data_IF_917385198933
#
_entry.id   IF_917385198933
#
_cell.length_a   1.000
_cell.length_b   1.000
_cell.length_c   1.000
_cell.angle_alpha   90.00
_cell.angle_beta   90.00
_cell.angle_gamma   90.00
#
_symmetry.space_group_name_H-M   'P 1'
#
loop_
_entity.id
_entity.type
_entity.pdbx_description
1 polymer ?
#
# COMPACT_ATOMS: atom_id res chain seq x y z
N UNK A 1 -16.36 6.82 -51.55
CA UNK A 1 -15.95 5.26 -51.17
C UNK A 1 -17.05 5.37 -49.43
N UNK A 2 -17.94 4.73 -49.65
CA UNK A 2 -19.26 4.66 -48.51
C UNK A 2 -18.11 4.26 -47.15
N UNK A 3 -18.43 5.05 -46.13
CA UNK A 3 -18.24 5.38 -45.08
C UNK A 3 -18.22 3.70 -44.28
N UNK A 4 -17.54 2.99 -43.92
CA UNK A 4 -18.17 1.19 -43.47
C UNK A 4 -18.49 1.88 -42.05
N UNK A 5 -19.33 1.52 -41.19
CA UNK A 5 -20.18 2.14 -40.22
C UNK A 5 -19.52 1.03 -38.87
N UNK A 6 -19.33 1.80 -37.82
CA UNK A 6 -18.08 0.54 -36.47
C UNK A 6 -19.11 -0.61 -36.76
N UNK A 7 -20.24 -0.76 -37.00
CA UNK A 7 -21.23 -1.82 -36.39
C UNK A 7 -20.52 -3.03 -37.60
N UNK A 8 -20.86 -2.52 -38.84
CA UNK A 8 -20.40 -3.48 -39.85
C UNK A 8 -18.58 -3.82 -40.16
N UNK A 9 -18.15 -3.31 -39.47
CA UNK A 9 -16.31 -3.57 -39.10
C UNK A 9 -16.55 -4.23 -37.64
N UNK A 10 -16.89 -4.08 -36.98
CA UNK A 10 -17.78 -5.04 -35.63
C UNK A 10 -18.00 -6.68 -36.10
N UNK A 11 -19.39 -6.75 -37.01
CA UNK A 11 -19.44 -8.19 -37.43
C UNK A 11 -18.45 -8.51 -38.61
N UNK A 12 -17.55 -8.18 -39.26
CA UNK A 12 -16.66 -8.83 -40.05
C UNK A 12 -15.51 -9.18 -39.01
N UNK A 13 -15.24 -8.19 -38.31
CA UNK A 13 -13.81 -9.22 -37.10
C UNK A 13 -14.70 -10.00 -36.13
N UNK A 14 -15.77 -10.18 -35.65
CA UNK A 14 -16.15 -11.08 -35.52
C UNK A 14 -16.61 -12.43 -36.40
N UNK A 15 -17.07 -12.35 -37.13
CA UNK A 15 -17.26 -13.16 -38.21
C UNK A 15 -15.88 -14.17 -38.74
N UNK A 16 -14.65 -12.93 -38.69
CA UNK A 16 -13.38 -13.25 -39.06
C UNK A 16 -12.58 -14.34 -37.86
N UNK A 17 -12.68 -13.75 -36.68
CA UNK A 17 -12.13 -14.07 -35.23
C UNK A 17 -12.57 -15.44 -35.01
N UNK A 18 -14.14 -15.36 -35.29
CA UNK A 18 -15.07 -17.32 -35.06
C UNK A 18 -14.74 -17.60 -36.51
N UNK A 19 -14.28 -17.89 -37.52
CA UNK A 19 -13.80 -18.58 -38.64
C UNK A 19 -12.39 -18.88 -38.59
N UNK A 20 -11.73 -18.01 -37.59
CA UNK A 20 -10.15 -18.52 -37.58
C UNK A 20 -9.83 -19.72 -36.26
N UNK A 21 -10.98 -19.81 -35.54
CA UNK A 21 -11.30 -20.44 -34.39
C UNK A 21 -12.25 -21.47 -35.19
N UNK A 22 -12.51 -22.12 -36.45
CA UNK A 22 -13.12 -23.05 -36.56
C UNK A 22 -14.58 -23.54 -36.27
N UNK A 23 -15.38 -22.04 -35.83
CA UNK A 23 -16.29 -21.86 -34.66
C UNK A 23 -17.44 -22.05 -35.85
N UNK A 24 -18.49 -22.82 -35.44
CA UNK A 24 -20.35 -22.21 -35.57
C UNK A 24 -20.48 -21.21 -35.17
N UNK A 25 -21.85 -20.40 -35.87
CA UNK A 25 -21.99 -19.50 -35.00
C UNK A 25 -23.08 -20.16 -33.83
N UNK A 26 -23.27 -21.62 -33.95
CA UNK A 26 -23.93 -21.95 -32.98
C UNK A 26 -23.22 -22.04 -31.58
N UNK A 27 -21.79 -22.52 -31.74
CA UNK A 27 -20.65 -22.37 -30.97
C UNK A 27 -20.30 -21.41 -30.29
N UNK A 28 -20.28 -20.28 -31.27
CA UNK A 28 -19.86 -19.11 -30.13
C UNK A 28 -21.20 -18.89 -29.85
N UNK A 29 -22.40 -18.98 -29.58
CA UNK A 29 -23.56 -18.13 -29.03
C UNK A 29 -23.45 -19.32 -27.88
N UNK A 30 -23.25 -20.52 -27.88
CA UNK A 30 -23.41 -21.08 -26.94
C UNK A 30 -22.25 -21.17 -25.68
N UNK A 31 -20.85 -20.40 -26.19
CA UNK A 31 -20.09 -19.81 -25.57
C UNK A 31 -20.41 -18.36 -24.68
N UNK A 32 -21.24 -17.94 -25.05
CA UNK A 32 -21.78 -16.54 -25.14
C UNK A 32 -22.74 -16.61 -23.49
N UNK A 33 -23.26 -17.50 -24.22
CA UNK A 33 -24.21 -18.19 -23.11
C UNK A 33 -23.74 -18.62 -21.92
N UNK A 34 -22.59 -19.68 -22.12
CA UNK A 34 -22.27 -19.59 -20.97
C UNK A 34 -21.18 -18.35 -20.15
N UNK A 35 -20.52 -17.93 -20.86
CA UNK A 35 -20.44 -16.00 -20.11
C UNK A 35 -20.71 -15.43 -19.81
N UNK A 36 -22.32 -15.54 -19.78
CA UNK A 36 -23.52 -14.57 -18.82
C UNK A 36 -24.38 -13.99 -19.71
N UNK A 37 -24.31 -14.26 -21.55
CA UNK A 37 -24.93 -13.43 -21.82
C UNK A 37 -26.35 -13.87 -22.69
N UNK A 38 -27.05 -14.60 -21.86
CA UNK A 38 -28.30 -15.21 -22.52
C UNK A 38 -28.83 -14.64 -24.32
N UNK A 39 -29.00 -13.25 -24.66
CA UNK A 39 -29.14 -12.66 -25.46
C UNK A 39 -28.28 -12.66 -26.71
N UNK A 40 -27.63 -13.23 -26.44
CA UNK A 40 -26.40 -13.69 -27.80
C UNK A 40 -26.72 -14.72 -28.53
N UNK A 41 -27.59 -14.99 -28.53
CA UNK A 41 -28.34 -16.63 -29.30
C UNK A 41 -27.68 -16.57 -30.88
N UNK A 42 -27.84 -17.48 -31.12
CA UNK A 42 -26.94 -17.68 -32.45
C UNK A 42 -27.63 -16.94 -33.48
N UNK A 43 -29.11 -17.06 -33.78
CA UNK A 43 -29.79 -15.74 -34.36
C UNK A 43 -29.78 -14.19 -34.15
N UNK A 44 -29.31 -14.57 -33.12
CA UNK A 44 -28.61 -12.90 -32.82
C UNK A 44 -27.10 -12.35 -33.75
N UNK A 45 -26.44 -13.85 -33.22
CA UNK A 45 -24.86 -13.77 -34.02
C UNK A 45 -25.09 -13.52 -35.47
N UNK A 46 -25.81 -14.56 -35.96
CA UNK A 46 -25.91 -14.44 -37.87
C UNK A 46 -26.77 -13.00 -38.20
N UNK A 47 -27.26 -12.56 -37.32
CA UNK A 47 -28.00 -11.05 -37.83
C UNK A 47 -26.79 -9.89 -37.30
N UNK A 48 -26.09 -10.01 -36.27
CA UNK A 48 -24.91 -9.31 -36.02
C UNK A 48 -23.56 -9.25 -37.57
N UNK A 49 -23.17 -10.90 -37.73
CA UNK A 49 -22.42 -10.93 -38.81
C UNK A 49 -23.09 -10.76 -40.21
N UNK A 50 -24.14 -10.79 -40.27
CA UNK A 50 -25.11 -10.48 -41.49
C UNK A 50 -25.00 -8.88 -41.82
N UNK A 51 -24.63 -7.90 -41.12
CA UNK A 51 -24.95 -6.60 -40.56
C UNK A 51 -26.44 -6.42 -40.91
N UNK A 52 -27.23 -7.03 -40.53
CA UNK A 52 -28.93 -6.79 -40.50
C UNK A 52 -29.50 -6.14 -39.06
N UNK A 53 -28.45 -7.02 -38.16
CA UNK A 53 -28.39 -5.72 -36.59
C UNK A 53 -27.54 -4.52 -37.04
N UNK A 54 -27.87 -2.78 -36.53
CA UNK A 54 -27.33 -2.04 -36.83
C UNK A 54 -26.88 -1.21 -35.51
N UNK A 55 -27.24 -2.40 -34.56
CA UNK A 55 -26.54 -1.24 -33.17
C UNK A 55 -26.01 -3.32 -32.13
N UNK A 56 -25.12 -2.84 -31.59
CA UNK A 56 -23.79 -3.84 -31.07
C UNK A 56 -23.78 -2.99 -29.73
N UNK A 57 -24.06 -3.58 -28.68
CA UNK A 57 -24.29 -3.06 -27.06
C UNK A 57 -22.62 -3.06 -26.90
N UNK A 58 -22.37 -1.82 -25.39
CA UNK A 58 -21.02 -2.28 -25.06
C UNK A 58 -20.85 -3.86 -23.70
N UNK A 59 -21.90 -3.99 -23.73
CA UNK A 59 -22.21 -5.32 -22.93
C UNK A 59 -21.63 -6.40 -23.78
N UNK A 60 -22.40 -6.25 -24.92
CA UNK A 60 -22.22 -7.59 -26.14
C UNK A 60 -21.16 -7.43 -26.45
N UNK A 61 -20.21 -6.15 -27.23
CA UNK A 61 -18.69 -6.52 -27.41
C UNK A 61 -18.09 -6.83 -26.68
N UNK A 62 -17.84 -6.54 -25.32
CA UNK A 62 -17.19 -7.33 -24.30
C UNK A 62 -17.42 -8.91 -24.21
N UNK A 63 -18.86 -9.32 -23.93
CA UNK A 63 -18.53 -10.58 -23.97
C UNK A 63 -18.20 -11.48 -25.03
N UNK A 64 -18.49 -10.67 -26.36
CA UNK A 64 -17.40 -11.47 -27.83
C UNK A 64 -16.33 -11.26 -27.95
N UNK A 65 -15.46 -9.83 -27.12
CA UNK A 65 -14.17 -10.15 -27.11
C UNK A 65 -13.82 -10.79 -26.50
N UNK A 66 -14.10 -11.09 -24.58
CA UNK A 66 -13.94 -12.06 -24.03
C UNK A 66 -14.01 -13.31 -24.78
N UNK A 67 -15.46 -13.85 -25.18
CA UNK A 67 -15.39 -15.16 -25.40
C UNK A 67 -14.36 -15.55 -26.91
N UNK A 68 -14.32 -14.56 -27.68
CA UNK A 68 -13.00 -14.76 -28.60
C UNK A 68 -11.38 -14.77 -28.36
N UNK A 69 -11.48 -14.15 -27.10
CA UNK A 69 -9.98 -13.81 -26.54
C UNK A 69 -9.69 -13.09 -27.11
N UNK A 70 -10.15 -11.94 -27.53
CA UNK A 70 -9.43 -10.30 -29.02
C UNK A 70 -9.79 -9.47 -27.83
N UNK A 71 -8.45 -8.53 -27.71
CA UNK A 71 -8.76 -7.25 -26.89
C UNK A 71 -9.98 -6.48 -27.58
N UNK A 72 -10.96 -5.81 -26.74
CA UNK A 72 -12.18 -4.93 -27.06
C UNK A 72 -11.54 -3.75 -28.56
N UNK A 73 -10.74 -3.02 -28.07
CA UNK A 73 -10.25 -2.31 -29.12
C UNK A 73 -10.00 -3.06 -30.46
N UNK A 74 -9.63 -4.23 -30.46
CA UNK A 74 -8.87 -4.71 -31.69
C UNK A 74 -9.88 -5.11 -32.16
N UNK A 75 -11.57 -5.36 -31.49
CA UNK A 75 -12.66 -5.28 -32.19
C UNK A 75 -13.38 -3.97 -33.08
N UNK A 76 -13.05 -3.04 -32.47
CA UNK A 76 -13.71 -1.94 -32.58
C UNK A 76 -12.75 -0.99 -33.82
N UNK A 77 -11.04 -1.81 -34.00
CA UNK A 77 -10.42 -0.69 -34.70
C UNK A 77 -10.49 0.67 -34.86
N UNK A 78 -9.98 1.10 -33.34
CA UNK A 78 -10.39 2.51 -32.89
C UNK A 78 -9.19 2.81 -33.90
N UNK A 79 -9.51 3.61 -34.36
CA UNK A 79 -8.30 4.63 -35.37
C UNK A 79 -7.14 4.74 -34.39
N UNK A 80 -5.37 4.89 -34.81
CA UNK A 80 -4.74 5.25 -35.00
C UNK A 80 -4.84 6.55 -34.47
N UNK A 81 -5.74 7.27 -33.49
CA UNK A 81 -6.07 8.87 -33.97
C UNK A 81 -4.59 9.42 -33.52
N UNK A 82 -4.38 10.58 -33.94
CA UNK A 82 -2.74 11.16 -33.81
C UNK A 82 -3.37 11.59 -32.52
N UNK A 83 -2.69 11.53 -31.20
CA UNK A 83 -3.58 11.45 -30.18
C UNK A 83 -2.04 12.15 -29.27
N UNK A 84 -0.74 12.03 -30.16
CA UNK A 84 0.63 12.97 -30.20
C UNK A 84 0.21 14.16 -30.32
N UNK A 85 -0.38 14.26 -32.08
CA UNK A 85 -1.12 16.02 -32.31
C UNK A 85 -1.97 16.33 -31.50
N UNK A 86 -2.85 16.15 -31.34
CA UNK A 86 -3.87 16.15 -30.28
C UNK A 86 -3.61 16.90 -28.73
N UNK A 87 -2.70 15.86 -28.64
CA UNK A 87 -2.21 16.66 -27.21
C UNK A 87 -1.29 17.84 -27.05
N UNK A 88 -0.71 17.53 -28.29
CA UNK A 88 0.31 18.75 -28.71
C UNK A 88 -0.30 19.99 -28.93
N UNK A 89 -1.23 20.29 -29.38
CA UNK A 89 -2.18 21.49 -29.35
C UNK A 89 -3.00 21.40 -28.71
N UNK A 90 -3.46 20.67 -27.52
CA UNK A 90 -4.81 21.27 -26.80
C UNK A 90 -4.18 20.87 -25.47
N UNK A 91 -2.66 21.13 -25.19
CA UNK A 91 -1.86 20.75 -24.15
C UNK A 91 -2.78 19.56 -23.32
N UNK A 92 -2.09 18.27 -23.00
CA UNK A 92 -1.95 17.33 -22.57
C UNK A 92 -1.33 18.22 -21.24
N UNK A 93 -2.16 18.44 -20.04
CA UNK A 93 -1.37 18.20 -18.85
C UNK A 93 -1.28 16.68 -18.55
N UNK A 94 -0.05 16.28 -19.18
CA UNK A 94 0.72 15.19 -18.84
C UNK A 94 0.89 15.52 -17.58
N UNK A 95 0.37 14.43 -16.19
CA UNK A 95 0.93 14.39 -15.34
C UNK A 95 2.11 14.99 -15.62
N UNK A 96 3.12 16.01 -14.34
CA UNK A 96 4.65 16.11 -14.64
C UNK A 96 5.12 14.92 -13.86
N UNK A 97 6.39 14.52 -14.30
CA UNK A 97 6.90 13.59 -13.15
C UNK A 97 6.39 13.78 -11.96
N UNK A 98 5.48 12.21 -11.87
CA UNK A 98 5.52 12.36 -10.11
C UNK A 98 6.40 12.81 -8.96
N UNK A 99 6.29 14.02 -9.27
CA UNK A 99 7.70 14.27 -7.98
C UNK A 99 7.68 13.20 -7.07
N UNK A 100 8.57 12.49 -6.82
CA UNK A 100 9.23 11.88 -5.78
C UNK A 100 9.10 12.05 -4.58
N UNK A 101 8.09 11.60 -3.68
CA UNK A 101 7.78 12.49 -2.36
C UNK A 101 9.20 11.91 -1.38
N UNK A 102 9.17 13.47 -0.69
CA UNK A 102 10.14 13.21 0.45
C UNK A 102 9.76 12.73 1.51
N UNK A 103 10.31 11.56 2.43
CA UNK A 103 10.15 10.87 3.51
C UNK A 103 10.90 11.47 4.53
N UNK A 104 10.43 11.48 5.97
CA UNK A 104 10.81 11.12 6.96
C UNK A 104 10.48 9.81 7.50
N UNK A 105 11.52 8.94 7.82
CA UNK A 105 11.18 7.46 8.71
C UNK A 105 11.24 8.15 10.07
N UNK A 106 10.67 7.48 10.91
CA UNK A 106 10.73 7.69 12.35
C UNK A 106 10.91 6.18 12.77
N UNK A 107 11.40 5.66 13.42
CA UNK A 107 11.75 3.99 13.86
C UNK A 107 11.85 4.22 15.96
N UNK A 108 11.00 4.14 16.30
CA UNK A 108 10.76 4.38 17.52
C UNK A 108 10.68 2.43 18.30
N UNK A 109 11.87 2.83 19.03
CA UNK A 109 12.25 1.33 19.93
C UNK A 109 11.68 1.20 21.52
N UNK A 110 11.35 0.24 22.16
CA UNK A 110 11.22 0.39 23.62
C UNK A 110 12.47 0.47 23.93
N UNK A 111 12.94 0.65 24.98
CA UNK A 111 14.29 0.62 26.43
C UNK A 111 13.58 -0.98 26.54
N UNK A 112 15.22 -1.48 26.43
CA UNK A 112 14.68 -3.06 26.84
C UNK A 112 14.23 -3.59 28.73
N UNK A 113 14.46 -2.54 29.42
CA UNK A 113 14.75 -2.27 30.89
C UNK A 113 13.51 -0.72 31.16
N UNK A 114 13.73 -0.50 30.67
CA UNK A 114 12.50 0.83 31.11
C UNK A 114 11.47 1.17 30.24
N UNK A 115 10.03 0.53 30.05
CA UNK A 115 9.45 0.52 29.42
C UNK A 115 8.56 1.95 28.94
N UNK A 116 8.95 2.83 29.78
CA UNK A 116 8.57 4.29 30.20
C UNK A 116 9.38 5.26 28.69
N UNK A 117 10.98 4.42 28.61
CA UNK A 117 11.62 4.89 27.92
C UNK A 117 11.42 4.12 26.19
N UNK A 118 11.66 5.37 25.36
CA UNK A 118 11.91 4.74 23.68
C UNK A 118 13.03 5.33 23.11
N UNK A 119 13.95 4.52 22.19
CA UNK A 119 14.91 5.15 21.58
C UNK A 119 14.36 5.52 20.07
N UNK A 120 14.36 6.43 19.50
CA UNK A 120 13.95 7.02 18.29
C UNK A 120 15.25 7.35 17.85
N UNK A 121 15.39 6.69 16.03
CA UNK A 121 16.14 7.31 15.32
C UNK A 121 15.30 7.58 13.92
N UNK A 122 15.55 8.92 13.23
CA UNK A 122 14.94 9.17 12.26
C UNK A 122 16.13 8.84 10.94
N UNK A 123 15.29 8.94 9.83
CA UNK A 123 16.23 9.16 8.58
C UNK A 123 15.21 10.12 7.53
N UNK A 124 15.89 11.47 6.62
CA UNK A 124 15.52 12.01 5.94
C UNK A 124 16.13 11.46 4.47
N UNK A 125 15.22 11.18 3.57
CA UNK A 125 15.23 10.41 2.27
C UNK A 125 14.83 11.70 1.36
N UNK A 126 15.86 12.16 0.53
CA UNK A 126 15.19 13.54 -0.42
C UNK A 126 15.44 13.16 -1.55
N UNK A 127 15.94 12.29 -1.97
CA UNK A 127 16.04 11.15 -3.72
C UNK A 127 15.45 9.62 -3.45
N UNK A 128 15.04 9.04 -3.90
CA UNK A 128 14.27 7.65 -4.01
C UNK A 128 14.93 6.71 -4.26
N UNK A 129 16.09 6.81 -5.12
CA UNK A 129 17.17 5.81 -5.61
C UNK A 129 17.93 5.70 -4.61
N UNK A 130 18.41 6.33 -3.73
CA UNK A 130 19.39 6.34 -2.22
C UNK A 130 18.78 5.41 -1.05
N UNK A 131 18.78 4.64 -1.44
CA UNK A 131 18.21 3.50 0.13
C UNK A 131 19.43 2.42 0.23
N UNK A 132 19.80 2.73 1.70
CA UNK A 132 18.86 3.57 2.73
C UNK A 132 19.41 5.15 3.32
N UNK A 133 18.67 5.79 3.11
CA UNK A 133 19.19 7.33 3.51
C UNK A 133 20.15 7.55 4.52
N UNK A 134 20.86 8.57 4.51
CA UNK A 134 21.92 7.96 6.60
C UNK A 134 20.92 8.69 7.22
N UNK A 135 21.73 7.68 8.34
CA UNK A 135 20.49 7.76 9.15
C UNK A 135 20.61 9.45 10.04
N UNK A 136 19.51 9.80 10.70
CA UNK A 136 20.25 11.24 12.35
C UNK A 136 20.24 10.33 13.25
N UNK A 137 20.51 10.81 14.39
CA UNK A 137 20.94 10.53 15.45
C UNK A 137 20.05 10.06 16.13
N UNK A 138 20.31 8.94 16.79
CA UNK A 138 19.64 8.11 17.78
C UNK A 138 18.98 8.87 19.48
N UNK A 139 18.14 9.21 19.84
CA UNK A 139 18.12 9.68 21.02
C UNK A 139 16.91 8.76 21.62
N UNK A 140 17.16 8.80 23.28
CA UNK A 140 16.65 8.30 24.18
C UNK A 140 15.80 9.37 25.13
N UNK A 141 14.60 8.85 24.95
CA UNK A 141 13.55 10.07 25.52
C UNK A 141 12.37 9.00 26.30
N UNK A 142 11.48 9.76 27.16
CA UNK A 142 10.28 9.13 27.77
C UNK A 142 9.27 8.97 26.80
N UNK A 143 8.61 7.97 26.70
CA UNK A 143 7.55 8.03 25.46
C UNK A 143 6.21 8.69 26.06
N UNK A 144 5.85 9.55 27.12
CA UNK A 144 5.22 10.67 26.95
C UNK A 144 5.75 11.99 26.31
N UNK A 145 6.82 12.32 26.02
CA UNK A 145 7.53 13.17 24.79
C UNK A 145 7.68 12.79 23.84
N UNK A 146 7.62 11.62 23.42
CA UNK A 146 7.39 11.01 22.04
C UNK A 146 6.73 12.04 20.52
N UNK A 147 5.35 12.37 21.04
CA UNK A 147 4.63 13.58 19.94
C UNK A 147 5.79 14.66 19.91
N UNK A 148 6.28 15.37 20.95
CA UNK A 148 7.08 16.68 20.92
C UNK A 148 8.33 16.38 20.63
N UNK A 149 8.92 15.28 20.53
CA UNK A 149 10.36 14.85 20.05
C UNK A 149 10.03 14.89 18.62
N UNK A 150 8.76 14.06 17.88
CA UNK A 150 8.36 13.83 16.54
C UNK A 150 8.10 14.80 15.92
N UNK A 151 6.95 15.97 16.57
CA UNK A 151 6.96 17.74 16.10
C UNK A 151 8.38 18.31 15.46
N UNK A 152 9.61 18.02 16.36
CA UNK A 152 11.31 18.63 16.17
C UNK A 152 11.41 18.51 14.92
N UNK A 153 11.36 17.01 14.90
CA UNK A 153 11.82 15.92 13.64
C UNK A 153 11.34 16.72 12.19
N UNK A 154 10.02 16.32 12.53
CA UNK A 154 9.14 17.44 11.46
C UNK A 154 9.38 19.10 11.00
N UNK A 155 9.39 19.40 12.25
CA UNK A 155 10.28 21.27 11.93
C UNK A 155 11.44 21.11 11.32
N UNK A 156 12.45 20.10 11.58
CA UNK A 156 14.04 20.12 11.10
C UNK A 156 13.81 19.39 10.10
N UNK A 157 13.18 18.55 9.40
CA UNK A 157 12.72 18.16 8.00
C UNK A 157 12.33 19.38 7.34
N UNK A 158 11.49 19.94 7.09
CA UNK A 158 10.26 21.09 7.05
C UNK A 158 11.26 22.24 6.69
N UNK A 159 12.61 22.68 7.40
CA UNK A 159 13.73 23.52 7.57
C UNK A 159 14.51 23.17 6.00
N UNK A 160 14.45 22.02 6.11
CA UNK A 160 15.97 21.44 5.23
C UNK A 160 15.43 21.37 3.53
N UNK A 161 13.76 21.07 3.74
CA UNK A 161 13.01 20.82 2.41
C UNK A 161 12.37 22.44 1.91
N UNK A 162 12.94 23.16 3.16
CA UNK A 162 12.14 24.42 2.43
C UNK A 162 11.97 25.00 0.53
N UNK A 163 13.40 24.47 0.46
CA UNK A 163 13.08 24.64 -1.87
C UNK A 163 12.53 23.86 -2.23
N UNK A 164 11.41 23.01 -1.65
CA UNK A 164 11.25 21.28 -2.32
C UNK A 164 9.64 21.97 -2.05
N UNK A 165 9.11 21.59 -3.29
CA UNK A 165 7.50 21.81 -3.98
C UNK A 165 6.83 20.24 -3.61
N UNK A 166 7.45 19.00 -3.89
CA UNK A 166 7.05 17.72 -3.82
C UNK A 166 6.56 17.21 -2.11
N UNK A 167 5.56 16.14 -2.32
CA UNK A 167 4.63 15.86 -1.07
C UNK A 167 6.16 15.43 -0.07
N UNK A 168 5.72 15.57 1.42
CA UNK A 168 5.70 14.52 2.40
C UNK A 168 4.99 13.64 2.72
N UNK A 169 5.96 12.00 2.67
CA UNK A 169 5.30 11.30 3.64
C UNK A 169 6.04 11.00 4.95
N UNK A 170 5.66 10.78 5.95
CA UNK A 170 6.03 10.45 7.51
C UNK A 170 5.77 9.14 7.89
N UNK A 171 6.56 8.34 7.76
CA UNK A 171 6.85 6.76 7.94
C UNK A 171 7.36 6.42 9.53
N UNK A 172 6.41 5.45 10.38
CA UNK A 172 6.28 5.40 11.59
C UNK A 172 6.80 4.30 11.95
N UNK A 173 7.81 3.61 12.14
CA UNK A 173 8.21 2.05 11.98
C UNK A 173 7.86 1.73 13.85
N UNK A 174 6.73 1.08 14.16
CA UNK A 174 6.41 1.08 15.44
C UNK A 174 6.48 -0.02 15.97
N UNK A 175 6.72 -0.96 17.47
CA UNK A 175 7.02 -1.95 17.81
C UNK A 175 4.98 -2.32 18.19
N UNK A 176 4.65 -3.29 17.91
CA UNK A 176 3.27 -3.86 18.31
C UNK A 176 2.40 -3.18 19.07
N UNK A 177 3.17 -2.64 20.86
CA UNK A 177 2.61 -1.73 21.83
C UNK A 177 2.29 -0.30 21.27
N UNK A 178 2.62 -0.07 20.40
CA UNK A 178 2.52 1.58 20.31
C UNK A 178 1.72 1.82 19.35
N UNK A 179 1.66 0.73 17.83
CA UNK A 179 0.87 0.69 16.85
C UNK A 179 -1.07 1.03 16.94
N UNK A 180 -1.14 1.68 18.18
CA UNK A 180 -2.36 1.98 18.84
C UNK A 180 -1.87 3.34 19.09
N UNK A 181 -0.77 4.15 18.80
CA UNK A 181 -0.69 5.69 18.94
C UNK A 181 -1.41 6.52 17.96
N UNK A 182 -2.42 7.32 18.11
CA UNK A 182 -3.22 7.97 17.29
C UNK A 182 -2.03 9.35 16.22
N UNK A 183 -1.43 8.21 15.72
CA UNK A 183 0.55 8.98 15.39
C UNK A 183 -0.01 10.52 14.28
N UNK A 184 -1.23 9.97 13.40
CA UNK A 184 -1.70 10.91 12.60
C UNK A 184 -2.57 12.02 12.71
N UNK A 185 -3.01 11.73 14.75
CA UNK A 185 -3.66 13.32 15.24
C UNK A 185 -2.58 13.75 15.91
N UNK A 186 -1.14 13.64 15.69
CA UNK A 186 -0.28 14.05 16.82
C UNK A 186 -0.18 15.94 16.20
N UNK A 187 0.08 16.86 17.28
CA UNK A 187 0.18 18.06 16.22
C UNK A 187 1.73 18.21 15.86
N UNK A 188 1.54 19.20 14.94
CA UNK A 188 2.81 19.81 14.27
C UNK A 188 3.93 20.78 15.07
N UNK A 189 3.12 21.64 16.22
CA UNK A 189 3.19 22.33 17.43
C UNK A 189 2.58 22.02 18.83
N UNK A 190 3.52 21.49 19.48
CA UNK A 190 2.45 20.39 20.46
C UNK A 190 1.82 21.95 21.26
N UNK A 191 2.69 22.58 21.81
CA UNK A 191 2.90 24.10 22.61
C UNK A 191 1.75 25.27 22.00
N UNK A 192 1.40 24.84 20.89
CA UNK A 192 1.04 25.80 20.03
C UNK A 192 -0.76 26.04 19.71
N UNK A 193 -1.07 27.05 20.10
CA UNK A 193 -2.57 27.17 20.24
C UNK A 193 -3.08 27.03 18.52
N UNK A 194 -4.12 26.47 18.25
CA UNK A 194 -4.43 25.96 17.22
C UNK A 194 -3.76 25.19 15.99
N UNK A 195 -2.52 24.43 16.58
CA UNK A 195 -1.90 23.68 15.98
C UNK A 195 -2.70 22.45 14.87
N UNK A 196 -2.32 22.29 13.87
CA UNK A 196 -2.64 21.42 12.70
C UNK A 196 -1.72 20.15 13.03
N UNK A 197 -3.26 19.29 12.65
CA UNK A 197 -2.74 17.74 13.31
C UNK A 197 -1.79 17.42 11.49
N UNK A 198 -0.86 16.15 11.86
CA UNK A 198 0.09 15.71 11.06
C UNK A 198 -0.90 14.92 9.93
N UNK A 199 -1.74 15.02 10.04
CA UNK A 199 -2.14 14.18 8.53
C UNK A 199 -2.50 14.94 7.82
N UNK A 200 -3.55 16.05 7.91
CA UNK A 200 -3.63 17.45 8.02
C UNK A 200 -2.26 17.83 6.07
N UNK A 201 -1.52 17.86 6.28
CA UNK A 201 -0.09 18.40 5.39
C UNK A 201 0.53 16.82 5.06
N UNK A 202 0.78 15.52 5.89
CA UNK A 202 1.21 14.57 5.78
C UNK A 202 0.77 13.36 5.37
N UNK A 203 1.37 12.39 4.12
CA UNK A 203 0.72 11.25 4.41
C UNK A 203 1.43 9.78 5.36
N UNK A 204 0.85 9.45 6.08
CA UNK A 204 1.21 8.99 7.13
C UNK A 204 0.97 7.40 7.18
N UNK A 205 2.35 6.86 6.81
CA UNK A 205 2.54 5.29 6.62
C UNK A 205 2.89 4.67 8.04
N UNK A 206 2.13 3.67 8.63
CA UNK A 206 2.38 3.09 9.48
C UNK A 206 3.39 1.54 9.26
N UNK A 207 4.26 1.22 9.92
CA UNK A 207 4.70 -0.25 9.56
C UNK A 207 5.28 -0.61 10.81
N UNK A 208 4.87 -2.43 11.00
CA UNK A 208 5.92 -3.09 11.82
C UNK A 208 7.35 -3.14 12.38
N UNK A 209 7.59 -2.69 13.36
CA UNK A 209 9.03 -3.14 13.99
C UNK A 209 9.36 -4.88 13.95
N UNK A 210 8.82 -5.20 14.34
CA UNK A 210 8.30 -7.01 14.66
C UNK A 210 8.45 -7.69 12.70
N UNK A 211 8.14 -7.20 11.66
CA UNK A 211 8.48 -7.71 10.68
C UNK A 211 9.54 -6.80 10.05
N UNK A 212 10.11 -5.92 10.38
CA UNK A 212 11.43 -5.20 9.90
C UNK A 212 12.41 -6.10 9.90
N UNK A 213 12.59 -6.43 11.91
CA UNK A 213 13.59 -6.73 12.19
C UNK A 213 13.78 -8.69 12.28
N UNK A 214 12.29 -9.18 11.65
CA UNK A 214 12.16 -10.68 11.35
C UNK A 214 12.42 -10.97 9.68
N UNK A 215 13.55 -11.36 9.96
CA UNK A 215 14.30 -11.57 8.35
C UNK A 215 13.85 -12.97 8.04
N UNK A 216 13.16 -13.97 8.96
CA UNK A 216 12.57 -15.00 8.29
C UNK A 216 10.97 -14.83 7.66
N UNK A 217 10.58 -13.26 8.22
CA UNK A 217 9.14 -13.83 7.43
C UNK A 217 9.34 -12.71 6.35
N UNK A 218 10.76 -11.79 6.27
CA UNK A 218 11.22 -11.22 4.78
C UNK A 218 10.87 -11.77 3.35
N UNK A 219 10.44 -12.71 2.93
CA UNK A 219 10.49 -13.44 1.79
C UNK A 219 9.19 -14.04 1.51
N UNK A 220 8.17 -14.22 2.32
CA UNK A 220 6.69 -14.19 2.39
C UNK A 220 6.12 -12.91 2.53
N UNK A 221 6.68 -12.03 2.79
CA UNK A 221 6.39 -10.56 2.79
C UNK A 221 6.26 -9.81 1.48
N UNK A 222 7.54 -10.21 0.60
CA UNK A 222 8.07 -9.52 -0.63
C UNK A 222 7.41 -10.08 -1.95
N UNK A 223 6.81 -11.91 -1.76
CA UNK A 223 5.71 -12.26 -2.26
C UNK A 223 4.51 -11.36 -2.70
N UNK A 224 4.36 -11.12 -1.43
CA UNK A 224 2.95 -10.90 -0.82
C UNK A 224 2.60 -9.36 -1.59
N UNK A 225 3.76 -8.69 -1.30
CA UNK A 225 3.94 -6.90 -1.46
C UNK A 225 4.07 -6.97 -3.52
N UNK A 226 4.54 -7.66 -4.06
CA UNK A 226 4.71 -7.86 -5.24
C UNK A 226 3.36 -8.48 -5.82
N UNK A 227 2.53 -9.38 -5.39
CA UNK A 227 1.19 -9.74 -5.43
C UNK A 227 0.21 -8.18 -5.59
N UNK A 228 0.61 -7.95 -4.12
CA UNK A 228 -0.29 -6.61 -4.14
C UNK A 228 -0.30 -5.62 -4.99
N UNK A 229 1.12 -5.36 -5.46
CA UNK A 229 1.00 -3.89 -7.07
C UNK A 229 1.05 -4.89 -8.03
N UNK A 230 1.11 -5.96 -8.36
CA UNK A 230 0.58 -6.44 -8.92
C UNK A 230 -1.10 -6.84 -9.33
N UNK A 231 -1.63 -7.01 -8.69
CA UNK A 231 -3.01 -7.00 -8.70
C UNK A 231 -3.94 -6.64 -7.67
N UNK A 232 -4.10 -4.89 -7.16
CA UNK A 232 -4.55 -4.33 -6.36
C UNK A 232 -5.98 -4.43 -6.26
N UNK A 233 -7.03 -5.86 -6.52
CA UNK A 233 -7.96 -6.48 -6.44
C UNK A 233 -8.88 -5.99 -4.74
N UNK A 234 -10.02 -5.61 -5.25
CA UNK A 234 -10.48 -5.56 -3.60
C UNK A 234 -10.65 -7.09 -3.02
N UNK A 235 -11.23 -7.77 -4.06
CA UNK A 235 -11.44 -9.14 -3.38
C UNK A 235 -10.42 -9.95 -2.72
N UNK A 236 -9.02 -9.57 -2.77
CA UNK A 236 -7.94 -10.08 -1.78
C UNK A 236 -7.91 -9.22 -0.15
N UNK A 237 -8.84 -8.45 0.21
CA UNK A 237 -9.02 -8.78 1.35
C UNK A 237 -10.03 -9.25 2.25
N UNK A 238 -9.24 -10.57 3.04
CA UNK A 238 -9.50 -10.98 3.98
C UNK A 238 -10.40 -10.47 5.26
N UNK A 239 -11.71 -10.75 5.50
CA UNK A 239 -12.20 -9.90 6.79
C UNK A 239 -12.14 -10.65 7.67
N UNK A 240 -11.73 -10.73 8.59
CA UNK A 240 -11.36 -11.40 10.30
C UNK A 240 -13.09 -11.34 11.08
N UNK A 241 -12.97 -12.38 11.24
CA UNK A 241 -14.58 -12.87 12.05
C UNK A 241 -14.36 -13.12 13.62
N UNK A 242 -14.16 -12.52 14.74
CA UNK A 242 -13.95 -13.04 15.92
C UNK A 242 -14.21 -14.61 16.16
N UNK A 243 -15.28 -14.74 15.53
CA UNK A 243 -15.15 -16.59 16.04
C UNK A 243 -14.22 -17.28 15.27
N UNK A 244 -13.55 -16.70 14.79
CA UNK A 244 -12.02 -17.39 14.22
C UNK A 244 -10.88 -17.86 15.10
N UNK A 245 -11.72 -17.11 16.39
CA UNK A 245 -10.68 -17.57 17.83
C UNK A 245 -10.50 -18.51 18.05
N UNK A 246 -11.37 -19.38 18.06
CA UNK A 246 -11.93 -20.94 18.36
C UNK A 246 -10.89 -22.09 18.18
N UNK A 247 -10.59 -21.82 17.04
CA UNK A 247 -9.45 -23.02 16.69
C UNK A 247 -8.12 -22.17 16.13
N UNK A 248 -6.73 -23.02 16.72
CA UNK A 248 -6.00 -22.51 17.08
C UNK A 248 -5.36 -22.65 15.83
N UNK A 249 -4.58 -21.42 14.95
CA UNK A 249 -3.80 -21.28 13.87
C UNK A 249 -4.73 -22.00 12.54
N UNK A 250 -6.29 -21.35 13.26
CA UNK A 250 -7.29 -21.37 12.07
C UNK A 250 -6.79 -20.27 10.99
N UNK A 251 -6.89 -18.89 11.44
CA UNK A 251 -6.20 -18.10 10.61
C UNK A 251 -4.72 -18.66 9.85
N UNK A 252 -3.91 -18.67 10.04
CA UNK A 252 -2.54 -19.41 10.05
C UNK A 252 -2.85 -20.15 8.57
N UNK A 253 -3.91 -21.40 8.52
CA UNK A 253 -4.31 -22.20 7.36
C UNK A 253 -4.90 -20.90 6.60
N UNK A 254 -6.12 -20.15 6.96
CA UNK A 254 -6.72 -19.58 6.06
C UNK A 254 -5.36 -18.47 4.97
N UNK A 255 -4.56 -17.99 5.78
CA UNK A 255 -3.77 -16.70 5.36
C UNK A 255 -2.33 -18.06 4.99
N UNK A 256 -2.90 -19.11 4.50
CA UNK A 256 -2.06 -19.73 3.83
C UNK A 256 -1.88 -19.43 2.48
N UNK A 257 -3.09 -19.29 1.77
CA UNK A 257 -3.60 -19.29 0.68
C UNK A 257 -3.30 -17.62 0.11
N UNK A 258 -2.41 -17.74 -1.07
CA UNK A 258 -1.61 -16.73 -1.53
C UNK A 258 -2.45 -15.24 -2.00
N UNK A 259 -3.97 -15.68 -2.04
CA UNK A 259 -4.73 -14.78 -2.94
C UNK A 259 -4.61 -12.91 -1.90
N UNK A 260 -4.23 -13.57 -0.49
CA UNK A 260 -5.09 -12.66 0.62
C UNK A 260 -3.98 -11.49 0.55
N UNK A 261 -4.01 -10.45 0.31
CA UNK A 261 -2.91 -9.21 0.80
C UNK A 261 -3.15 -8.23 1.91
N UNK A 262 -4.84 -8.20 2.16
CA UNK A 262 -5.13 -7.17 3.37
C UNK A 262 -5.75 -8.11 4.42
N UNK A 263 -5.42 -8.05 5.14
CA UNK A 263 -6.38 -7.88 6.50
C UNK A 263 -7.53 -6.86 7.05
N UNK A 264 -8.44 -7.47 7.36
CA UNK A 264 -9.33 -6.15 8.02
C UNK A 264 -9.70 -6.78 9.31
N UNK A 265 -9.68 -6.05 10.56
CA UNK A 265 -9.58 -6.55 11.45
C UNK A 265 -11.25 -5.45 12.45
N UNK A 266 -12.08 -5.97 12.84
CA UNK A 266 -13.15 -5.21 13.45
C UNK A 266 -12.79 -5.62 15.05
N UNK A 267 -13.62 -4.39 15.47
CA UNK A 267 -13.10 -4.67 17.31
C UNK A 267 -11.97 -5.05 17.85
N UNK A 268 -10.86 -4.22 17.12
CA UNK A 268 -9.92 -4.83 17.19
C UNK A 268 -8.72 -3.88 17.87
N UNK A 269 -7.77 -4.04 18.80
CA UNK A 269 -6.67 -3.54 19.46
C UNK A 269 -5.91 -4.71 19.59
N UNK A 270 -4.39 -3.80 19.01
CA UNK A 270 -2.95 -4.44 19.34
C UNK A 270 -2.51 -4.45 20.66
N UNK A 271 -3.31 -5.63 21.20
CA UNK A 271 -2.70 -5.77 22.47
C UNK A 271 -1.08 -6.26 22.50
N UNK A 272 -0.63 -5.92 23.12
CA UNK A 272 1.08 -5.32 23.72
C UNK A 272 1.68 -6.96 23.89
N UNK A 273 1.42 -8.33 23.85
CA UNK A 273 1.39 -9.46 24.11
C UNK A 273 0.62 -10.37 22.96
N UNK A 274 1.04 -10.72 21.71
CA UNK A 274 0.24 -11.56 20.99
C UNK A 274 0.25 -12.86 21.50
N UNK A 275 -1.22 -13.23 21.30
CA UNK A 275 -1.87 -14.26 22.21
C UNK A 275 -1.65 -16.05 20.79
N UNK A 276 -0.45 -16.38 21.26
CA UNK A 276 0.15 -17.62 20.60
C UNK A 276 -1.33 -18.45 19.52
N UNK A 277 -0.56 -18.89 18.48
CA UNK A 277 -1.91 -19.30 17.58
C UNK A 277 -3.31 -18.64 17.22
N UNK A 278 -3.51 -17.66 17.99
CA UNK A 278 -5.00 -17.30 17.82
C UNK A 278 -4.87 -15.46 17.63
N UNK A 279 -3.52 -15.22 17.42
CA UNK A 279 -3.39 -13.80 17.26
C UNK A 279 -3.67 -13.09 16.08
N UNK A 280 -4.57 -12.07 15.03
CA UNK A 280 -4.80 -12.22 13.66
C UNK A 280 -3.70 -11.31 13.23
N UNK A 281 -3.04 -10.33 14.29
CA UNK A 281 -1.96 -9.19 13.72
C UNK A 281 -0.89 -10.22 13.11
N UNK A 282 -0.65 -10.95 14.43
CA UNK A 282 0.89 -11.52 14.18
C UNK A 282 0.77 -12.81 13.04
N UNK A 283 -0.42 -13.54 13.05
CA UNK A 283 -0.60 -14.33 11.78
C UNK A 283 -0.65 -13.72 10.17
N UNK A 284 -1.15 -12.59 10.31
CA UNK A 284 -0.67 -11.63 8.90
C UNK A 284 0.85 -11.17 9.35
N UNK A 285 1.30 -10.74 10.41
CA UNK A 285 2.86 -10.78 10.30
C UNK A 285 3.56 -11.88 9.60
N UNK A 286 3.70 -12.96 10.10
CA UNK A 286 4.08 -14.22 9.83
C UNK A 286 3.63 -14.26 8.17
N UNK A 287 2.53 -14.25 7.57
CA UNK A 287 2.04 -14.86 6.09
C UNK A 287 2.09 -14.06 5.16
N UNK A 288 2.92 -12.64 5.88
CA UNK A 288 3.34 -11.81 5.06
C UNK A 288 2.76 -11.25 4.27
N UNK A 289 1.60 -10.89 4.83
CA UNK A 289 0.11 -9.41 4.36
C UNK A 289 0.64 -8.22 4.51
N UNK A 290 0.60 -7.38 3.22
CA UNK A 290 1.45 -5.98 3.46
C UNK A 290 0.42 -5.60 4.26
N UNK A 291 -1.01 -5.27 3.88
CA UNK A 291 -1.82 -4.37 4.55
C UNK A 291 -2.64 -4.74 5.64
N UNK A 292 -2.79 -4.37 7.35
CA UNK A 292 -3.61 -4.81 7.94
C UNK A 292 -4.46 -3.52 7.88
N UNK A 293 -5.37 -3.25 7.88
CA UNK A 293 -6.98 -2.20 8.35
C UNK A 293 -7.88 -2.91 9.74
N UNK A 294 -7.26 -1.69 10.58
CA UNK A 294 -8.18 -2.52 12.14
C UNK A 294 -8.95 -1.07 12.35
N UNK A 295 -9.60 -1.52 12.97
CA UNK A 295 -10.20 -0.64 13.84
C UNK A 295 -11.01 -0.57 15.45
N UNK A 296 -10.89 -0.04 16.65
CA UNK A 296 -11.33 -0.59 18.12
C UNK A 296 -12.61 -1.25 18.15
N UNK A 297 -13.71 -0.07 17.84
CA UNK A 297 -15.16 -0.07 18.11
C UNK A 297 -15.55 -0.66 17.13
N UNK A 298 -14.75 -0.64 15.47
CA UNK A 298 -16.03 -0.75 14.24
C UNK A 298 -16.71 -1.86 14.38
N UNK A 299 -17.90 -2.64 14.22
CA UNK A 299 -18.23 -3.56 13.21
C UNK A 299 -17.73 -3.87 12.31
N UNK A 300 -18.51 -5.20 12.03
CA UNK A 300 -17.47 -5.88 11.01
C UNK A 300 -18.49 -5.22 9.46
N UNK A 301 -19.76 -5.21 9.39
CA UNK A 301 -20.61 -4.34 8.69
C UNK A 301 -20.02 -3.15 8.34
N UNK A 302 -19.73 -2.37 9.50
CA UNK A 302 -19.01 -0.64 8.94
C UNK A 302 -17.30 -0.48 8.39
N UNK A 303 -16.69 -1.86 8.85
CA UNK A 303 -15.40 -1.87 7.87
C UNK A 303 -15.77 -2.41 6.88
N UNK A 304 -16.77 -3.34 6.48
CA UNK A 304 -16.81 -3.87 4.79
C UNK A 304 -17.15 -2.46 4.42
N UNK A 305 -18.38 -1.91 4.65
CA UNK A 305 -18.54 -0.77 4.03
C UNK A 305 -17.38 0.37 3.83
N UNK A 306 -16.62 0.35 5.27
CA UNK A 306 -15.57 1.48 5.05
C UNK A 306 -14.00 0.98 3.80
N UNK A 307 -14.62 -0.54 3.79
CA UNK A 307 -12.96 -1.19 2.62
C UNK A 307 -13.55 -0.94 1.55
N UNK A 308 -15.16 -1.44 1.59
CA UNK A 308 -15.61 -0.63 -0.14
C UNK A 308 -15.62 0.50 -0.66
N UNK A 309 -15.58 1.54 0.55
CA UNK A 309 -15.51 2.85 0.01
C UNK A 309 -13.69 3.11 -0.49
N UNK A 310 -12.96 2.71 0.39
CA UNK A 310 -11.54 2.44 0.37
C UNK A 310 -10.67 1.77 -1.01
N UNK A 311 -11.56 1.15 -1.47
CA UNK A 311 -11.44 0.43 -2.67
C UNK A 311 -12.15 0.63 -3.93
N UNK A 312 -12.61 1.51 -3.78
CA UNK A 312 -13.84 2.03 -5.41
C UNK A 312 -12.45 2.77 -6.03
N UNK A 313 -12.82 2.17 -7.11
CA UNK A 313 -12.00 2.89 -8.18
C UNK A 313 -9.85 2.27 -8.55
N UNK A 314 -9.50 2.31 -8.47
CA UNK A 314 -7.74 2.03 -8.66
C UNK A 314 -7.25 1.38 -7.99
N UNK A 315 -8.24 0.59 -6.95
CA UNK A 315 -8.00 -1.02 -6.01
C UNK A 315 -7.53 -0.49 -4.78
N UNK A 316 -6.97 -1.39 -4.43
CA UNK A 316 -5.94 -1.11 -3.40
C UNK A 316 -4.51 -0.75 -3.36
N UNK A 317 -4.04 0.25 -4.75
CA UNK A 317 -2.41 0.23 -4.34
C UNK A 317 -2.32 1.39 -3.83
N UNK A 318 -3.48 2.54 -4.13
CA UNK A 318 -3.43 3.80 -3.39
C UNK A 318 -4.00 4.10 -1.97
N UNK A 319 -3.79 3.13 -1.16
CA UNK A 319 -4.79 2.49 0.22
C UNK A 319 -4.22 3.41 0.92
N UNK A 320 -3.16 3.86 1.02
CA UNK A 320 -2.40 4.93 1.81
C UNK A 320 -3.25 6.36 2.02
N UNK A 321 -2.76 7.02 0.60
CA UNK A 321 -3.56 7.73 0.12
C UNK A 321 -5.40 8.40 0.05
N UNK A 322 -6.04 6.91 -0.06
CA UNK A 322 -7.52 7.09 0.02
C UNK A 322 -7.87 7.45 1.72
N UNK A 323 -6.87 5.88 2.17
CA UNK A 323 -7.27 6.22 3.56
C UNK A 323 -6.77 7.77 4.48
N UNK A 324 -6.17 8.60 4.06
CA UNK A 324 -5.81 9.83 4.54
C UNK A 324 -6.78 10.71 4.00
N UNK A 325 -7.65 10.82 2.89
CA UNK A 325 -7.90 11.36 2.35
C UNK A 325 -10.01 10.91 2.52
N UNK A 326 -9.71 9.76 3.65
CA UNK A 326 -11.31 9.28 4.40
C UNK A 326 -11.05 9.79 5.34
N UNK A 327 -10.00 9.98 6.52
CA UNK A 327 -9.67 10.76 7.83
C UNK A 327 -9.98 11.50 7.53
N UNK A 328 -9.28 12.76 6.55
CA UNK A 328 -10.07 14.15 6.59
C UNK A 328 -11.28 14.47 6.46
N UNK A 329 -11.76 13.93 5.30
CA UNK A 329 -13.13 13.85 5.59
C UNK A 329 -13.84 13.39 6.81
N UNK A 330 -13.66 12.68 7.79
CA UNK A 330 -14.02 12.83 9.06
C UNK A 330 -13.95 13.17 9.69
N UNK A 331 -13.16 14.77 9.83
CA UNK A 331 -13.46 15.57 10.92
C UNK A 331 -14.22 16.80 10.30
N UNK A 332 -15.01 16.39 8.86
CA UNK A 332 -16.13 17.38 8.32
C UNK A 332 -17.61 17.05 8.99
N UNK A 333 -17.39 15.98 9.85
CA UNK A 333 -18.61 14.34 10.37
C UNK A 333 -18.54 14.27 11.35
N UNK A 334 -19.75 13.62 12.22
CA UNK A 334 -19.39 12.66 13.87
C UNK A 334 -20.58 11.69 12.94
N UNK A 335 -21.27 11.46 11.81
CA UNK A 335 -22.07 10.29 11.80
C UNK A 335 -21.46 9.15 10.33
N UNK A 336 -22.07 8.16 10.62
CA UNK A 336 -21.92 6.90 9.77
C UNK A 336 -20.53 6.89 9.74
N UNK A 337 -19.96 6.41 8.50
CA UNK A 337 -18.77 6.00 7.99
C UNK A 337 -17.48 7.20 8.89
N UNK A 338 -18.10 8.47 9.07
CA UNK A 338 -17.09 9.58 9.43
C UNK A 338 -17.01 9.21 10.79
N UNK A 339 -18.08 8.64 11.59
CA UNK A 339 -17.38 8.59 13.07
C UNK A 339 -16.28 7.48 13.03
N UNK A 340 -16.14 6.45 12.28
CA UNK A 340 -14.87 5.25 12.45
C UNK A 340 -13.34 5.56 11.83
N UNK A 341 -14.16 6.59 10.85
CA UNK A 341 -12.43 7.27 10.14
C UNK A 341 -11.52 7.43 11.10
N UNK A 342 -12.22 8.26 12.12
CA UNK A 342 -11.05 9.09 12.75
C UNK A 342 -10.07 8.35 13.64
N UNK A 343 -10.15 6.72 13.87
CA UNK A 343 -9.64 5.93 14.97
C UNK A 343 -9.08 4.44 13.84
N UNK A 344 -9.11 5.37 12.84
CA UNK A 344 -9.01 3.99 11.70
C UNK A 344 -7.68 3.89 11.70
N UNK A 345 -6.94 2.57 11.94
CA UNK A 345 -5.39 2.11 11.44
C UNK A 345 -5.02 1.78 10.21
N UNK A 346 -4.19 1.72 9.70
CA UNK A 346 -3.75 1.66 8.20
C UNK A 346 -2.11 0.78 8.78
N UNK A 347 -1.78 -0.36 8.74
CA UNK A 347 -0.77 -0.71 8.92
C UNK A 347 -0.10 -0.65 7.15
N UNK A 348 0.52 -0.57 6.42
CA UNK A 348 0.89 -0.57 5.43
C UNK A 348 2.26 -0.84 4.75
N UNK A 349 3.17 -1.60 4.87
CA UNK A 349 4.47 -2.08 4.97
C UNK A 349 4.94 -3.08 3.52
N UNK A 350 6.32 -1.79 3.05
CA UNK A 350 6.84 -2.11 2.12
C UNK A 350 8.12 -2.85 1.99
N UNK A 351 8.13 -3.88 1.79
CA UNK A 351 9.38 -4.88 1.99
C UNK A 351 10.89 -3.89 1.62
N UNK A 352 10.85 -3.13 0.83
CA UNK A 352 11.87 -2.21 -0.06
C UNK A 352 12.46 -1.16 0.66
N UNK A 353 11.38 -1.08 1.85
CA UNK A 353 12.18 0.25 2.95
C UNK A 353 12.53 -0.24 4.33
N UNK A 354 13.00 -1.19 4.26
CA UNK A 354 14.20 -1.50 5.25
C UNK A 354 15.28 -0.25 6.07
N UNK A 355 14.65 0.13 7.16
CA UNK A 355 15.91 0.32 8.21
C UNK A 355 17.23 -0.54 8.40
N UNK A 356 18.13 0.02 8.23
CA UNK A 356 18.96 -1.38 8.78
C UNK A 356 19.36 -0.50 10.24
N UNK A 357 18.70 -1.18 11.16
CA UNK A 357 18.97 -0.92 12.34
C UNK A 357 20.61 -1.59 12.57
N UNK A 358 21.84 -0.33 12.86
CA UNK A 358 23.13 -0.95 12.94
C UNK A 358 23.25 -2.30 14.04
N UNK A 359 24.14 -3.25 14.11
CA UNK A 359 24.58 -3.85 15.10
C UNK A 359 24.82 -3.39 16.54
N UNK A 360 23.75 -2.18 17.31
CA UNK A 360 24.14 -2.16 18.48
C UNK A 360 24.53 -3.23 19.91
N UNK A 361 25.20 -4.63 19.44
CA UNK A 361 25.55 -5.20 19.71
C UNK A 361 26.56 -6.39 19.65
N UNK A 362 27.41 -5.41 19.36
CA UNK A 362 28.93 -5.83 19.60
C UNK A 362 29.97 -4.01 20.34
N UNK A 363 30.44 -4.61 22.23
CA UNK A 363 31.11 -3.25 22.92
C UNK A 363 32.01 -2.95 22.31
N UNK A 364 32.34 -1.91 22.08
CA UNK A 364 33.83 -1.15 21.90
C UNK A 364 34.62 -1.79 22.66
N UNK A 365 35.53 -2.53 21.24
CA UNK A 365 36.97 -2.35 21.73
C UNK A 365 38.13 -2.16 20.90
N UNK A 366 38.42 -1.18 20.42
CA UNK A 366 39.44 -0.85 19.43
C UNK A 366 39.74 0.24 19.95
N UNK A 367 40.76 0.25 20.77
CA UNK A 367 42.05 1.24 21.21
C UNK A 367 42.81 2.30 20.82
N UNK A 368 42.60 3.36 21.45
CA UNK A 368 43.57 4.19 20.72
C UNK A 368 44.62 3.41 20.38
N UNK A 369 45.10 4.07 19.09
CA UNK A 369 46.63 3.50 18.70
C UNK A 369 47.76 4.49 19.43
N UNK A 370 48.67 3.57 19.83
CA UNK A 370 50.11 4.49 20.70
C UNK A 370 50.12 4.78 19.49
N UNK A 371 50.90 6.15 19.45
CA UNK A 371 51.66 6.78 19.03
C UNK A 371 53.22 6.05 18.77
N UNK A 372 53.50 5.84 17.77
CA UNK A 372 55.10 5.42 17.41
C UNK A 372 55.77 6.76 17.92
N UNK A 373 56.45 6.82 19.20
CA UNK A 373 57.67 7.94 19.37
C UNK A 373 58.33 6.81 20.68
N UNK A 374 59.39 6.07 20.34
CA UNK A 374 59.88 5.57 20.99
C UNK A 374 61.61 6.00 20.74
N UNK A 375 61.61 6.92 21.09
CA UNK A 375 63.05 7.74 20.91
C UNK A 375 63.70 8.77 22.20
N UNK A 376 63.69 7.95 23.19
CA UNK A 376 64.88 8.43 24.44
C UNK A 376 65.74 7.54 24.97
N UNK A 377 67.08 8.26 25.50
CA UNK A 377 68.51 7.53 25.83
C UNK A 377 68.81 7.10 26.89
N UNK A 378 69.94 6.61 26.64
CA UNK A 378 70.68 5.54 27.73
C UNK A 378 70.84 6.04 28.99
N UNK A 379 71.06 5.53 29.86
CA UNK A 379 71.61 5.70 30.83
C UNK A 379 72.88 4.45 31.72
N UNK A 380 74.02 4.83 32.00
CA UNK A 380 74.77 3.95 32.18
C UNK A 380 74.75 3.68 33.62
N UNK A 381 76.06 2.58 34.09
CA UNK A 381 76.25 2.32 35.14
C UNK A 381 75.10 0.96 36.29
N UNK A 382 75.69 0.20 36.71
CA UNK A 382 76.96 -0.12 37.65
C UNK A 382 76.96 -1.54 37.85
N UNK A 383 78.08 -2.56 38.16
CA UNK A 383 78.15 -4.10 39.15
C UNK A 383 78.20 -4.99 38.02
#
# INVERSE_FOLDING_TARGET
MAQETVTELLADRIKQARAARGWTAQQLADTCVRAGSPTLTRGTIAKIESGVRKTITAEEVAVLAFVLAINPAELLDTPKWPFEEYRAAHGTRTPGPRETPLHLMVLVVPDAIDPNLVIVTSWRQEEVEEWPPPSGSSCSLPLADLERHVAGLVTEAEVAWSGRTCPVVIEFVLPRRLLGLPVHRWRQEPEAEGSRLLIMDYEIALRSLERMRSRQWHRAWRIRWQSLQSDPSPGRCYYFMPDHIEARHRLDAILSDSHWNVLVLAGYSASATPTPGTDPFAAALRAGIPAVLWHPHASPEEMRDLVGELTGGDGMAELPARARALMLKGFEGDVGLAAITRDLVLLWDDPNRLAWLGDSGDGHLAGQRPSEDGRRPGTAEAG
#
